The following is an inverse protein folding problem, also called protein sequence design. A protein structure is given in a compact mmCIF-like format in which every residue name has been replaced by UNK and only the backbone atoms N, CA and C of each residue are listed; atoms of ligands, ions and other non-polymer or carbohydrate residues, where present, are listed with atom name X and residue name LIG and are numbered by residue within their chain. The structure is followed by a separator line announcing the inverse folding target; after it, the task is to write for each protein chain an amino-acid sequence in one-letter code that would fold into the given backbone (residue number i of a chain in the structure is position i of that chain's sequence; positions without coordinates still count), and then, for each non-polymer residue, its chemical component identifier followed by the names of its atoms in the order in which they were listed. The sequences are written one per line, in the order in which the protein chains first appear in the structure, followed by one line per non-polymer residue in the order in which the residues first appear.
data_IF_346529738492
#
_entry.id   IF_346529738492
#
_cell.length_a   1.000
_cell.length_b   1.000
_cell.length_c   1.000
_cell.angle_alpha   90.00
_cell.angle_beta   90.00
_cell.angle_gamma   90.00
#
_symmetry.space_group_name_H-M   'P 1'
#
loop_
_entity.id
_entity.type
_entity.pdbx_description
1 polymer ?
#
# COMPACT_ATOMS: atom_id res chain seq x y z
N UNK A 1 6.89 22.30 11.64
CA UNK A 1 7.58 20.74 11.42
C UNK A 1 7.94 20.46 10.04
N UNK A 2 8.95 20.35 10.07
CA UNK A 2 9.35 19.60 8.80
C UNK A 2 9.03 18.30 8.48
N UNK A 3 8.23 18.20 7.54
CA UNK A 3 7.79 16.79 7.30
C UNK A 3 8.87 16.14 6.41
N UNK A 4 9.93 15.92 6.74
CA UNK A 4 10.48 14.81 5.72
C UNK A 4 9.98 13.84 5.14
N UNK A 5 10.26 13.02 3.73
CA UNK A 5 9.76 12.56 3.22
C UNK A 5 9.70 11.17 3.31
N UNK A 6 8.42 10.22 3.99
CA UNK A 6 8.40 9.05 4.76
C UNK A 6 9.28 7.96 3.27
N UNK A 7 10.76 7.69 3.64
CA UNK A 7 11.08 6.50 3.66
C UNK A 7 10.67 5.23 3.37
N UNK A 8 10.50 4.31 2.44
CA UNK A 8 9.95 3.04 2.38
C UNK A 8 11.18 2.33 3.30
N UNK A 9 10.07 1.43 4.53
CA UNK A 9 10.83 0.90 5.59
C UNK A 9 10.81 1.96 6.58
N UNK A 10 11.43 3.10 6.19
CA UNK A 10 12.21 4.20 7.58
C UNK A 10 10.93 4.52 8.00
N UNK A 11 9.78 4.97 6.70
CA UNK A 11 8.90 5.94 7.97
C UNK A 11 7.44 5.36 7.60
N UNK A 12 7.17 3.69 7.43
CA UNK A 12 6.44 3.23 7.75
C UNK A 12 5.69 3.03 9.15
N UNK A 13 6.40 2.78 10.32
CA UNK A 13 6.27 2.66 11.29
C UNK A 13 6.00 4.05 11.90
N UNK A 14 5.06 4.07 12.95
CA UNK A 14 4.55 4.95 13.39
C UNK A 14 5.53 5.41 14.52
N UNK A 15 6.17 6.84 14.88
CA UNK A 15 7.03 7.34 15.95
C UNK A 15 6.15 7.03 16.87
N UNK A 16 4.31 6.97 17.23
CA UNK A 16 3.74 6.62 18.63
C UNK A 16 3.04 5.29 18.10
N UNK A 17 2.60 4.41 18.68
CA UNK A 17 1.86 3.60 18.72
C UNK A 17 0.61 3.59 18.64
N UNK A 18 0.25 4.74 18.94
CA UNK A 18 -1.12 5.59 19.13
C UNK A 18 -1.65 6.29 17.65
N UNK A 19 -0.81 6.31 16.68
CA UNK A 19 -0.86 7.24 15.60
C UNK A 19 -1.96 6.26 14.62
N UNK A 20 -2.59 6.84 13.73
CA UNK A 20 -2.93 6.39 12.50
C UNK A 20 -2.13 6.24 11.32
N UNK A 21 -1.44 5.61 11.08
CA UNK A 21 -0.14 5.78 10.42
C UNK A 21 -0.55 4.89 8.86
N UNK A 22 0.10 5.18 8.09
CA UNK A 22 0.15 4.51 6.79
C UNK A 22 1.05 5.26 5.85
N UNK A 23 1.51 4.22 4.84
CA UNK A 23 2.31 5.05 4.24
C UNK A 23 1.45 4.87 2.65
N UNK A 24 2.11 6.06 1.74
CA UNK A 24 1.49 6.39 0.55
C UNK A 24 2.84 6.88 -0.46
N UNK A 25 3.25 5.60 -1.44
CA UNK A 25 4.30 5.92 -2.05
C UNK A 25 3.25 5.80 -3.37
N UNK A 26 3.81 6.82 -4.55
CA UNK A 26 3.97 6.56 -6.02
C UNK A 26 5.03 5.60 -6.60
N UNK A 27 4.66 5.08 -7.61
CA UNK A 27 4.95 3.70 -8.09
C UNK A 27 4.69 3.97 -9.25
N UNK A 28 5.87 4.14 -10.02
CA UNK A 28 6.06 4.49 -12.15
C UNK A 28 6.01 2.98 -12.24
N UNK A 29 4.87 2.69 -13.17
CA UNK A 29 4.94 1.54 -13.76
C UNK A 29 4.97 1.45 -15.16
N UNK A 30 5.27 2.95 -15.74
CA UNK A 30 5.92 3.11 -17.07
C UNK A 30 4.94 2.81 -18.18
N UNK A 31 4.75 1.99 -19.06
CA UNK A 31 3.49 1.64 -20.19
C UNK A 31 2.96 0.37 -19.94
N UNK A 32 3.44 -0.13 -18.54
CA UNK A 32 2.64 -1.50 -18.10
C UNK A 32 1.04 -1.34 -18.04
N UNK A 33 0.36 -2.38 -18.75
CA UNK A 33 -1.00 -2.77 -18.23
C UNK A 33 -1.14 -2.65 -16.52
N UNK A 34 -2.19 -1.90 -16.60
CA UNK A 34 -2.54 -1.57 -14.68
C UNK A 34 -3.31 -3.25 -14.52
N UNK A 35 -3.84 -3.65 -15.08
CA UNK A 35 -4.57 -4.95 -14.81
C UNK A 35 -3.54 -6.03 -14.56
N UNK A 36 -2.48 -6.19 -15.49
CA UNK A 36 -1.10 -6.91 -14.59
C UNK A 36 -0.22 -6.13 -13.86
N UNK A 37 -0.11 -5.34 -14.13
CA UNK A 37 1.05 -4.70 -12.96
C UNK A 37 0.66 -4.68 -11.10
N UNK A 38 -0.89 -4.09 -11.05
CA UNK A 38 -2.04 -3.65 -9.42
C UNK A 38 -0.96 -5.24 -8.81
N UNK A 39 -1.74 -6.61 -9.23
CA UNK A 39 -1.20 -7.62 -8.85
C UNK A 39 0.15 -7.91 -8.55
N UNK A 40 0.77 -7.97 -9.53
CA UNK A 40 2.29 -8.09 -9.27
C UNK A 40 3.12 -6.79 -8.27
N UNK A 41 2.74 -5.91 -8.44
CA UNK A 41 3.48 -4.99 -7.41
C UNK A 41 3.11 -5.17 -6.19
N UNK A 42 1.87 -5.10 -5.71
CA UNK A 42 1.26 -5.81 -4.58
C UNK A 42 1.70 -6.94 -3.93
N UNK A 43 2.02 -8.01 -4.34
CA UNK A 43 2.57 -9.28 -4.29
C UNK A 43 4.15 -8.80 -3.38
N UNK A 44 5.14 -7.66 -5.03
CA UNK A 44 6.28 -7.78 -4.54
C UNK A 44 6.32 -7.05 -3.24
N UNK A 45 5.98 -6.27 -3.12
CA UNK A 45 5.92 -5.37 -1.87
C UNK A 45 5.06 -6.35 -0.65
N UNK A 46 4.74 -6.82 -0.25
CA UNK A 46 3.96 -7.59 0.47
C UNK A 46 5.13 -8.69 1.00
N UNK A 47 5.62 -9.33 0.13
CA UNK A 47 6.88 -10.44 0.23
C UNK A 47 8.00 -9.76 0.97
N UNK A 48 8.18 -8.32 0.33
CA UNK A 48 9.57 -7.04 1.41
C UNK A 48 8.66 -7.43 2.70
N UNK A 49 7.70 -6.74 2.37
CA UNK A 49 7.19 -6.52 4.09
C UNK A 49 7.14 -7.56 5.15
N UNK A 50 6.71 -8.85 4.70
CA UNK A 50 7.14 -10.03 5.37
C UNK A 50 8.38 -10.84 5.30
N UNK A 51 9.39 -10.30 4.80
CA UNK A 51 10.68 -10.62 4.92
C UNK A 51 11.35 -10.29 6.15
N UNK A 52 12.04 -10.96 6.79
CA UNK A 52 12.75 -10.72 7.79
C UNK A 52 14.10 -11.35 7.73
N UNK A 53 14.91 -10.09 7.83
CA UNK A 53 16.11 -10.04 7.39
C UNK A 53 17.27 -10.70 8.65
N UNK A 54 16.95 -11.18 9.53
CA UNK A 54 17.18 -11.74 10.67
C UNK A 54 17.10 -12.92 10.50
N UNK A 55 16.51 -13.31 10.02
CA UNK A 55 15.78 -15.00 9.91
C UNK A 55 15.94 -15.72 8.63
N UNK A 56 16.22 -14.81 7.84
CA UNK A 56 15.88 -14.82 6.31
C UNK A 56 14.47 -15.64 6.01
N UNK A 57 13.24 -15.85 6.32
CA UNK A 57 11.74 -16.30 6.56
C UNK A 57 11.04 -15.07 6.22
N UNK A 58 9.86 -15.53 5.55
CA UNK A 58 8.83 -14.67 5.06
C UNK A 58 7.51 -14.72 6.03
N UNK A 59 7.10 -13.78 6.43
CA UNK A 59 5.52 -14.29 6.96
C UNK A 59 4.70 -14.81 6.21
N UNK A 60 3.38 -14.71 7.00
CA UNK A 60 2.46 -15.25 6.16
C UNK A 60 2.16 -13.77 5.24
N UNK A 61 1.43 -14.46 3.99
CA UNK A 61 1.12 -13.34 2.94
C UNK A 61 -0.87 -14.04 2.35
N UNK A 62 -1.25 -13.29 2.25
CA UNK A 62 -2.55 -13.80 1.69
C UNK A 62 -2.53 -13.93 -0.04
N UNK A 63 -2.97 -14.62 -0.68
CA UNK A 63 -3.31 -14.78 -2.40
C UNK A 63 -3.84 -12.83 -2.28
N UNK A 64 -3.82 -12.35 -3.60
CA UNK A 64 -3.78 -10.98 -4.18
C UNK A 64 -5.55 -11.07 -4.52
N UNK A 65 -5.82 -10.52 -3.58
CA UNK A 65 -7.19 -9.74 -4.29
C UNK A 65 -7.48 -8.82 -4.95
N UNK A 66 -7.76 -9.11 -6.67
CA UNK A 66 -7.86 -8.08 -7.92
C UNK A 66 -8.91 -7.71 -7.96
N UNK A 67 -9.45 -6.17 -8.49
CA UNK A 67 -10.87 -6.16 -8.75
C UNK A 67 -10.71 -4.79 -9.55
N UNK A 68 -11.80 -4.66 -10.49
CA UNK A 68 -11.77 -3.06 -10.91
C UNK A 68 -12.34 -1.77 -10.22
N UNK A 69 -12.13 -1.01 -9.96
CA UNK A 69 -12.56 0.60 -9.63
C UNK A 69 -12.63 1.28 -10.28
N UNK A 70 -13.11 2.91 -9.97
CA UNK A 70 -13.30 3.90 -10.61
C UNK A 70 -12.66 4.92 -9.56
N UNK A 71 -11.70 5.69 -10.25
CA UNK A 71 -10.82 7.03 -9.53
C UNK A 71 -11.23 8.17 -10.35
N UNK A 72 -10.87 9.46 -9.50
CA UNK A 72 -11.15 10.87 -9.89
C UNK A 72 -12.63 11.45 -10.53
N UNK A 73 -13.15 10.47 -9.22
CA UNK A 73 -14.73 10.90 -8.56
C UNK A 73 -15.41 9.77 -9.71
N UNK A 74 -15.23 8.98 -10.26
CA UNK A 74 -15.93 8.15 -11.55
C UNK A 74 -15.77 7.99 -12.77
N UNK A 75 -14.46 9.26 -12.90
CA UNK A 75 -14.07 9.30 -14.43
C UNK A 75 -13.00 8.28 -14.71
N UNK A 76 -12.32 7.62 -14.18
CA UNK A 76 -11.03 6.70 -14.47
C UNK A 76 -11.09 5.34 -14.56
N UNK A 77 -11.02 4.56 -15.22
CA UNK A 77 -10.94 2.96 -14.28
C UNK A 77 -9.87 2.64 -14.11
N UNK A 78 -9.85 1.94 -13.07
CA UNK A 78 -8.89 2.09 -12.29
C UNK A 78 -8.85 0.22 -11.56
N UNK A 79 -7.47 -0.47 -11.62
CA UNK A 79 -7.32 -1.60 -11.00
C UNK A 79 -6.94 -1.88 -9.62
N UNK A 80 -7.49 -2.15 -8.39
CA UNK A 80 -6.99 -2.09 -7.31
C UNK A 80 -6.63 -3.42 -7.02
N UNK A 81 -5.32 -4.03 -6.37
CA UNK A 81 -4.93 -5.21 -5.88
C UNK A 81 -4.63 -5.37 -4.24
N UNK A 82 -5.28 -5.85 -3.44
CA UNK A 82 -4.81 -5.62 -2.13
C UNK A 82 -4.81 -7.03 -1.99
N UNK A 83 -3.04 -7.22 -1.04
CA UNK A 83 -2.72 -8.28 0.14
C UNK A 83 -2.74 -7.87 1.36
N UNK A 84 -3.58 -8.70 2.21
CA UNK A 84 -2.80 -8.80 4.03
C UNK A 84 -1.38 -9.62 4.12
N UNK A 85 -0.76 -9.09 5.13
CA UNK A 85 0.63 -9.41 5.56
C UNK A 85 0.65 -9.17 6.80
N UNK A 86 0.67 -10.79 7.02
CA UNK A 86 1.56 -10.40 8.83
C UNK A 86 2.69 -10.86 9.08
N UNK A 87 3.40 -9.72 9.63
CA UNK A 87 5.02 -10.12 9.88
C UNK A 87 5.51 -11.42 9.87
N UNK A 88 6.71 -11.79 10.15
CA UNK A 88 7.32 -12.81 10.48
C UNK A 88 8.19 -12.48 11.90
N UNK A 89 8.30 -11.51 12.02
CA UNK A 89 8.66 -10.46 13.83
C UNK A 89 8.00 -9.55 14.30
N UNK A 90 7.11 -9.74 15.00
CA UNK A 90 6.70 -8.35 15.30
C UNK A 90 7.61 -7.29 16.27
N UNK A 91 8.14 -6.26 15.43
CA UNK A 91 9.20 -5.46 16.27
C UNK A 91 8.27 -4.34 17.36
N UNK A 92 7.94 -4.80 18.68
CA UNK A 92 6.91 -4.29 19.50
C UNK A 92 7.34 -2.74 19.53
N UNK A 93 8.67 -2.31 19.71
CA UNK A 93 9.45 -1.18 19.93
C UNK A 93 9.36 -0.06 18.62
N UNK A 94 9.03 -0.45 17.50
CA UNK A 94 8.81 0.00 16.33
C UNK A 94 7.80 0.21 15.56
N UNK A 95 7.12 -1.01 15.22
CA UNK A 95 5.89 -1.31 14.48
C UNK A 95 5.65 -2.75 15.41
N UNK A 96 4.38 -1.66 16.11
CA UNK A 96 3.65 -2.92 17.13
C UNK A 96 2.95 -3.54 16.59
N UNK A 97 2.12 -3.01 15.23
CA UNK A 97 0.94 -4.04 14.39
C UNK A 97 1.57 -5.61 13.80
N UNK A 98 0.71 -6.20 13.88
CA UNK A 98 1.00 -7.88 13.27
C UNK A 98 0.71 -7.78 12.43
N UNK A 99 -0.13 -7.40 11.34
CA UNK A 99 -1.12 -7.46 10.35
C UNK A 99 -0.88 -5.86 9.85
N UNK A 100 -0.63 -5.82 8.18
CA UNK A 100 -0.76 -4.78 7.14
C UNK A 100 -1.52 -5.22 6.00
N UNK A 101 -2.21 -4.27 5.54
CA UNK A 101 -2.91 -4.24 4.51
C UNK A 101 -1.99 -3.34 3.17
N UNK A 102 -1.52 -4.19 2.31
CA UNK A 102 -0.95 -3.81 1.19
C UNK A 102 -2.53 -3.62 0.10
N UNK A 103 -2.26 -2.24 -0.28
CA UNK A 103 -2.87 -2.17 -1.67
C UNK A 103 -2.49 -1.17 -2.65
N UNK A 104 -2.49 -1.51 -4.17
CA UNK A 104 -2.00 -0.82 -4.93
C UNK A 104 -3.42 -0.61 -6.11
N UNK A 105 -3.25 0.70 -6.71
CA UNK A 105 -4.52 1.24 -7.15
C UNK A 105 -3.69 1.95 -8.58
N UNK A 106 -3.78 1.43 -9.76
CA UNK A 106 -3.25 1.11 -11.01
C UNK A 106 -4.44 2.05 -12.11
N UNK A 107 -3.98 2.83 -12.62
CA UNK A 107 -4.57 3.38 -14.00
C UNK A 107 -3.73 4.04 -14.78
N UNK A 108 -4.34 3.86 -16.16
CA UNK A 108 -3.50 5.06 -17.45
C UNK A 108 -4.33 5.76 -17.62
N UNK A 109 -3.74 6.88 -18.09
CA UNK A 109 -3.94 8.24 -18.35
C UNK A 109 -2.71 8.82 -19.59
N UNK A 110 -3.32 9.35 -20.87
CA UNK A 110 -2.08 10.33 -21.13
C UNK A 110 -1.02 9.80 -21.44
N UNK A 111 -0.73 8.28 -21.84
CA UNK A 111 -0.21 7.98 -22.52
C UNK A 111 0.73 6.77 -21.14
N UNK A 112 0.91 7.17 -20.15
CA UNK A 112 1.35 6.83 -18.87
C UNK A 112 0.21 6.08 -17.81
N UNK A 113 1.11 5.08 -17.21
CA UNK A 113 0.43 4.34 -16.15
C UNK A 113 0.39 4.87 -14.97
N UNK A 114 -0.04 4.93 -14.44
CA UNK A 114 0.11 5.85 -12.64
C UNK A 114 -0.28 4.72 -11.43
N UNK A 115 0.66 3.76 -10.21
CA UNK A 115 0.01 3.41 -9.52
C UNK A 115 1.01 4.63 -7.93
N UNK A 116 -0.86 3.84 -7.64
CA UNK A 116 -0.25 4.33 -6.03
C UNK A 116 -0.13 2.91 -4.81
N UNK A 117 0.87 2.62 -4.31
CA UNK A 117 0.96 2.47 -3.85
C UNK A 117 0.82 2.64 -1.89
N UNK A 118 -0.49 1.65 -1.50
CA UNK A 118 -0.95 2.17 0.13
C UNK A 118 -0.74 0.84 0.98
N UNK A 119 0.40 1.16 2.19
CA UNK A 119 0.51 0.34 3.32
C UNK A 119 -0.52 1.10 4.27
N UNK A 120 -0.62 -0.32 5.57
CA UNK A 120 -1.53 0.33 6.56
C UNK A 120 -1.59 -1.08 7.45
N UNK A 121 -1.70 -0.59 8.54
CA UNK A 121 -2.04 -1.55 10.01
C UNK A 121 -3.53 -2.04 9.71
N UNK A 122 -3.50 -2.90 9.72
CA UNK A 122 -4.49 -4.29 9.02
C UNK A 122 -5.77 -4.46 10.86
N UNK A 123 -5.16 -4.52 11.74
CA UNK A 123 -5.99 -4.80 13.27
C UNK A 123 -5.23 -3.71 13.77
N UNK A 124 -6.32 -3.55 15.06
CA UNK A 124 -6.05 -2.57 15.86
C UNK A 124 -6.72 -1.23 16.22
N UNK A 125 -6.53 -0.67 17.32
CA UNK A 125 -7.44 0.45 17.44
C UNK A 125 -7.18 1.84 16.31
N UNK A 126 -5.78 1.84 16.39
CA UNK A 126 -4.91 2.99 14.93
C UNK A 126 -4.84 2.74 13.97
N UNK A 127 -5.64 1.73 13.46
CA UNK A 127 -6.34 1.85 11.94
C UNK A 127 -6.51 2.94 11.49
N UNK A 128 -6.04 3.29 10.19
CA UNK A 128 -6.67 4.42 9.40
C UNK A 128 -7.82 3.76 8.70
N UNK A 129 -9.18 4.74 9.06
CA UNK A 129 -10.58 4.24 8.76
C UNK A 129 -10.70 4.32 6.94
N UNK A 130 -11.50 3.00 7.22
CA UNK A 130 -11.70 2.82 5.44
C UNK A 130 -12.24 4.11 4.70
N UNK A 131 -13.00 5.05 5.43
CA UNK A 131 -13.53 6.39 5.03
C UNK A 131 -12.17 7.01 4.20
N UNK A 132 -11.30 7.12 5.26
CA UNK A 132 -10.34 8.12 4.78
C UNK A 132 -9.41 7.43 3.27
N UNK A 133 -9.19 6.41 3.20
CA UNK A 133 -8.57 5.70 2.81
C UNK A 133 -9.47 5.61 1.05
N UNK A 134 -10.78 5.19 1.25
CA UNK A 134 -11.56 5.40 0.40
C UNK A 134 -11.59 7.02 -0.22
N UNK A 135 -11.11 8.01 0.49
CA UNK A 135 -11.17 9.41 0.02
C UNK A 135 -9.93 9.57 -0.76
N UNK A 136 -8.98 8.79 -0.46
CA UNK A 136 -7.49 9.01 -1.04
C UNK A 136 -7.17 8.47 -2.64
N UNK A 137 -8.39 7.17 -2.16
CA UNK A 137 -8.47 6.52 -3.82
C UNK A 137 -9.31 7.21 -4.58
N UNK A 138 -10.55 7.18 -4.57
CA UNK A 138 -11.09 8.25 -5.28
C UNK A 138 -10.75 9.83 -5.71
N UNK A 139 -9.57 10.44 -5.25
CA UNK A 139 -9.30 11.39 -5.70
C UNK A 139 -7.83 11.53 -6.48
N UNK A 140 -7.38 10.33 -6.35
CA UNK A 140 -6.46 9.81 -7.66
C UNK A 140 -7.00 10.24 -8.95
N UNK A 141 -6.06 11.09 -9.78
CA UNK A 141 -6.31 11.08 -11.10
C UNK A 141 -5.11 11.51 -12.03
N UNK A 142 -5.25 10.93 -13.29
CA UNK A 142 -3.94 11.10 -14.37
C UNK A 142 -3.43 12.52 -14.13
N UNK A 143 -1.51 12.56 -14.06
CA UNK A 143 -1.06 13.44 -14.53
C UNK A 143 -1.57 14.26 -16.00
N UNK A 144 -1.90 15.21 -15.50
CA UNK A 144 -1.93 16.53 -17.07
C UNK A 144 -0.78 16.16 -17.71
#
# INVERSE_FOLDING_TARGET
MASGASLFQEGFCATDNDQQSGFLGFVSIGQRDPAAAAPDVVYKAARFVAYNNDTKTYGEVSEPRTRQISVNNGKTSAVESLIVVKKAKAEPEKCAARQYELRTVAFSGNGMSTMLLISRRYDGTYKMPDADLNAIIKSLRPLK
#
